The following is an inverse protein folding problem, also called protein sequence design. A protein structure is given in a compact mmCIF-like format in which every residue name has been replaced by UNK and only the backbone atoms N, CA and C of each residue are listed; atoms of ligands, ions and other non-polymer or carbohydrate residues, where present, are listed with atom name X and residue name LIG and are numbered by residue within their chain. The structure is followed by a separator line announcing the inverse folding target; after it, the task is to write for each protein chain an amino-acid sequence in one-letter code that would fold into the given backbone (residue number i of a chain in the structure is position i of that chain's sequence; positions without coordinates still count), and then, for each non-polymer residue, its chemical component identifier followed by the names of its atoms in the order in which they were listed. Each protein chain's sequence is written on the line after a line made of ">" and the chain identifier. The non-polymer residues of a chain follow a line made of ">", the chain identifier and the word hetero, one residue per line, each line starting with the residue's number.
data_IF_196764243899
#
_entry.id   IF_196764243899
#
_cell.length_a   1.000
_cell.length_b   1.000
_cell.length_c   1.000
_cell.angle_alpha   90.00
_cell.angle_beta   90.00
_cell.angle_gamma   90.00
#
_symmetry.space_group_name_H-M   'P 1'
#
loop_
_entity.id
_entity.type
_entity.pdbx_description
1 polymer ?
#
# COMPACT_ATOMS: atom_id res chain seq x y z
N UNK A 1 -5.84 33.01 4.73
CA UNK A 1 -5.40 32.52 3.84
C UNK A 1 -5.88 32.34 2.87
N UNK A 2 -6.18 33.33 1.59
CA UNK A 2 -6.34 32.99 0.30
C UNK A 2 -6.32 31.49 -0.18
N UNK A 3 -7.66 30.60 -0.93
CA UNK A 3 -7.38 29.23 -1.34
C UNK A 3 -6.19 29.54 -2.59
N UNK A 4 -5.33 28.85 -2.26
CA UNK A 4 -4.41 29.02 -3.75
C UNK A 4 -4.81 28.17 -5.17
N UNK A 5 -5.71 27.23 -4.70
CA UNK A 5 -6.58 26.90 -6.16
C UNK A 5 -7.50 27.89 -6.78
N UNK A 6 -7.88 28.69 -5.94
CA UNK A 6 -9.00 29.81 -6.50
C UNK A 6 -7.96 30.75 -6.83
N UNK A 7 -7.13 31.28 -6.57
CA UNK A 7 -5.99 32.01 -7.19
C UNK A 7 -5.62 31.36 -8.79
N UNK A 8 -5.21 29.94 -8.66
CA UNK A 8 -4.70 29.40 -9.79
C UNK A 8 -6.11 29.76 -10.72
N UNK A 9 -7.13 29.25 -10.48
CA UNK A 9 -8.13 29.06 -11.35
C UNK A 9 -8.55 30.28 -12.23
N UNK A 10 -8.96 31.56 -11.30
CA UNK A 10 -9.06 32.64 -11.47
C UNK A 10 -7.96 33.31 -12.62
N UNK A 11 -6.47 32.58 -13.20
CA UNK A 11 -5.79 33.02 -13.91
C UNK A 11 -5.69 31.76 -15.54
N UNK A 12 -7.21 31.23 -15.35
CA UNK A 12 -7.00 30.28 -16.73
C UNK A 12 -6.23 29.12 -17.02
N UNK A 13 -5.50 28.58 -15.53
CA UNK A 13 -4.89 27.65 -15.09
C UNK A 13 -5.43 26.61 -14.50
N UNK A 14 -5.84 25.44 -15.38
CA UNK A 14 -7.13 24.92 -14.45
C UNK A 14 -6.02 23.66 -14.16
N UNK A 15 -5.66 23.64 -12.79
CA UNK A 15 -4.96 22.76 -12.22
C UNK A 15 -5.70 21.25 -12.08
N UNK A 16 -5.93 20.18 -12.39
CA UNK A 16 -6.37 18.41 -12.26
C UNK A 16 -5.38 18.95 -11.12
N UNK A 17 -5.64 18.62 -9.57
CA UNK A 17 -4.55 18.37 -8.71
C UNK A 17 -4.96 16.53 -8.72
N UNK A 18 -5.91 16.13 -9.55
CA UNK A 18 -6.19 14.94 -9.37
C UNK A 18 -4.93 13.97 -9.94
N UNK A 19 -3.80 13.67 -9.83
CA UNK A 19 -2.84 12.96 -10.05
C UNK A 19 -2.72 12.04 -9.09
N UNK A 20 -2.73 10.57 -9.82
CA UNK A 20 -3.35 9.33 -8.64
C UNK A 20 -1.96 9.40 -7.44
N UNK A 21 -2.76 9.26 -6.59
CA UNK A 21 -2.12 9.49 -4.86
C UNK A 21 -1.73 7.83 -4.65
N UNK A 22 -0.50 7.67 -3.92
CA UNK A 22 -0.08 6.71 -3.94
C UNK A 22 0.81 6.49 -2.73
N UNK A 23 0.48 6.05 -1.59
CA UNK A 23 1.31 5.89 -0.48
C UNK A 23 2.11 4.75 -0.35
N UNK A 24 3.09 5.19 -0.27
CA UNK A 24 4.35 3.96 0.29
C UNK A 24 5.02 4.14 1.35
N UNK A 25 6.05 2.97 2.33
CA UNK A 25 6.46 2.75 3.21
C UNK A 25 7.06 1.76 2.94
N UNK A 26 8.38 2.50 3.10
CA UNK A 26 10.26 1.22 2.81
C UNK A 26 10.62 1.27 4.15
N UNK A 27 11.01 0.05 4.10
CA UNK A 27 11.94 -0.29 5.61
C UNK A 27 11.45 0.18 6.90
N UNK A 28 11.73 1.12 7.92
CA UNK A 28 10.62 0.92 9.04
C UNK A 28 9.56 2.13 8.82
N UNK A 29 9.59 2.74 7.34
CA UNK A 29 8.12 3.80 6.76
C UNK A 29 7.57 2.88 6.71
N UNK A 30 7.35 1.39 6.77
CA UNK A 30 5.99 0.67 6.40
C UNK A 30 5.33 0.67 7.99
N UNK A 31 5.78 0.65 8.92
CA UNK A 31 5.42 1.14 10.55
C UNK A 31 4.61 2.52 10.62
N UNK A 32 4.99 3.24 9.89
CA UNK A 32 4.51 4.67 10.19
C UNK A 32 3.30 4.63 9.12
N UNK A 33 3.32 3.96 7.76
CA UNK A 33 2.23 3.05 6.99
C UNK A 33 1.04 2.64 7.79
N UNK A 34 1.64 1.57 8.31
CA UNK A 34 0.68 0.94 9.33
C UNK A 34 0.18 1.42 10.18
N UNK A 35 0.45 2.75 11.33
CA UNK A 35 -0.22 3.37 11.95
C UNK A 35 -1.23 4.74 11.38
N UNK A 36 -0.79 5.13 9.99
CA UNK A 36 -1.52 6.39 9.17
C UNK A 36 -2.68 5.37 8.96
N UNK A 37 -2.58 4.45 8.13
CA UNK A 37 -3.55 2.95 7.31
C UNK A 37 -4.25 2.88 8.86
N UNK A 38 -4.17 2.52 9.96
CA UNK A 38 -4.79 1.50 11.32
C UNK A 38 -5.09 3.07 11.95
N UNK A 39 -4.98 3.65 11.83
CA UNK A 39 -5.82 4.97 12.96
C UNK A 39 -6.51 5.70 11.63
N UNK A 40 -6.27 6.27 11.00
CA UNK A 40 -7.11 7.25 9.91
C UNK A 40 -8.48 6.45 9.62
N UNK A 41 -8.00 5.39 8.54
CA UNK A 41 -9.02 4.23 8.45
C UNK A 41 -10.55 4.51 8.86
N UNK A 42 -10.03 4.07 10.44
CA UNK A 42 -11.37 4.03 11.56
C UNK A 42 -12.04 4.89 11.72
N UNK A 43 -11.79 6.17 10.70
CA UNK A 43 -12.91 7.74 10.84
C UNK A 43 -13.00 7.79 9.50
N UNK A 44 -13.25 7.19 8.21
CA UNK A 44 -13.73 7.03 7.25
C UNK A 44 -14.91 6.42 6.93
N UNK A 45 -15.28 5.50 8.16
CA UNK A 45 -16.62 4.86 7.62
C UNK A 45 -16.81 4.78 9.49
N UNK A 46 -17.92 5.49 9.68
CA UNK A 46 -18.45 5.40 10.91
C UNK A 46 -20.32 5.03 10.58
N UNK A 47 -20.73 3.65 11.23
CA UNK A 47 -21.39 2.91 11.64
C UNK A 47 -21.88 3.84 12.90
N UNK A 48 -21.79 4.00 13.87
CA UNK A 48 -22.18 5.05 14.99
C UNK A 48 -23.03 6.01 14.83
N UNK A 49 -24.29 5.39 14.95
CA UNK A 49 -25.66 6.72 14.99
C UNK A 49 -25.85 6.73 16.08
N UNK A 50 -25.68 8.21 16.18
CA UNK A 50 -25.80 8.88 17.68
C UNK A 50 -27.41 8.45 17.89
N UNK A 51 -27.11 8.52 19.49
CA UNK A 51 -28.69 7.72 20.10
C UNK A 51 -29.51 8.91 19.34
N UNK A 52 -29.23 10.28 18.55
CA UNK A 52 -30.94 11.23 17.82
C UNK A 52 -30.57 10.26 17.08
N UNK A 53 -29.99 9.05 16.20
CA UNK A 53 -30.46 8.58 14.85
C UNK A 53 -29.21 9.67 13.99
N UNK A 54 -29.34 10.70 13.94
CA UNK A 54 -27.94 11.63 13.47
C UNK A 54 -26.39 10.25 12.62
N UNK A 55 -26.24 10.58 11.46
CA UNK A 55 -25.00 9.83 11.15
C UNK A 55 -24.30 11.32 11.75
N UNK A 56 -23.24 10.41 11.97
CA UNK A 56 -22.20 11.71 12.63
C UNK A 56 -20.89 11.82 11.68
N UNK A 57 -21.42 12.73 10.02
CA UNK A 57 -21.31 13.38 9.60
C UNK A 57 -20.09 14.56 10.11
N UNK A 58 -18.93 14.66 10.64
CA UNK A 58 -18.20 15.73 11.21
C UNK A 58 -17.11 16.03 9.93
N UNK A 59 -16.88 17.06 9.79
CA UNK A 59 -15.45 17.37 9.13
C UNK A 59 -14.43 17.26 9.06
N UNK A 60 -14.05 16.10 10.10
CA UNK A 60 -12.76 15.23 9.82
C UNK A 60 -13.47 14.25 9.24
N UNK A 61 -14.80 13.45 9.49
CA UNK A 61 -15.33 11.99 9.00
C UNK A 61 -14.95 12.30 7.53
N UNK A 62 -15.45 13.33 6.67
CA UNK A 62 -15.92 13.26 5.39
C UNK A 62 -14.52 13.61 4.56
N UNK A 63 -13.40 14.51 5.56
CA UNK A 63 -11.78 14.68 5.47
C UNK A 63 -10.86 13.48 5.10
N UNK A 64 -11.10 12.64 6.40
CA UNK A 64 -10.56 11.27 6.03
C UNK A 64 -11.12 10.17 4.76
N UNK A 65 -12.43 10.12 4.62
CA UNK A 65 -12.82 9.28 3.38
C UNK A 65 -12.41 9.87 2.52
N UNK A 66 -12.32 11.26 2.03
CA UNK A 66 -12.05 11.26 1.20
C UNK A 66 -10.68 11.54 0.99
N UNK A 67 -9.67 11.36 1.68
CA UNK A 67 -8.57 11.05 1.51
C UNK A 67 -8.11 9.67 1.11
N UNK A 68 -8.58 8.69 1.98
CA UNK A 68 -8.36 7.12 1.32
C UNK A 68 -9.36 6.85 -0.35
N UNK A 69 -10.52 7.70 -0.45
CA UNK A 69 -10.86 7.88 -1.74
C UNK A 69 -10.41 8.58 -2.54
N UNK A 70 -9.33 9.52 -2.52
CA UNK A 70 -8.23 9.69 -3.79
C UNK A 70 -7.09 8.58 -3.59
N UNK A 71 -6.73 7.77 -3.41
CA UNK A 71 -5.74 6.89 -3.15
C UNK A 71 -5.85 5.76 -4.22
N UNK A 72 -4.89 5.68 -4.93
CA UNK A 72 -5.01 4.72 -5.95
C UNK A 72 -4.54 3.09 -5.69
N UNK A 73 -3.37 3.41 -4.75
CA UNK A 73 -2.28 2.05 -4.25
C UNK A 73 -1.75 2.89 -2.91
N UNK A 74 -1.41 1.48 -1.91
CA UNK A 74 -0.48 1.37 -0.94
C UNK A 74 0.50 0.22 -0.88
N UNK A 75 1.60 0.91 -1.15
CA UNK A 75 2.70 0.10 -0.86
C UNK A 75 3.38 -0.14 0.15
N UNK A 76 3.58 -1.34 0.36
CA UNK A 76 4.43 -1.85 2.03
C UNK A 76 5.86 -2.55 1.13
N UNK A 77 6.81 -1.67 1.39
CA UNK A 77 8.09 -2.09 0.51
C UNK A 77 9.08 -2.13 1.34
N UNK A 78 9.51 -3.67 1.12
CA UNK A 78 10.38 -4.11 2.46
C UNK A 78 10.24 -3.70 3.68
N UNK A 79 9.14 -3.89 4.29
CA UNK A 79 8.66 -3.74 5.40
C UNK A 79 9.05 -4.23 6.60
N UNK A 80 9.64 -3.66 7.48
CA UNK A 80 10.64 -4.56 8.95
C UNK A 80 10.50 -3.27 10.22
N UNK A 81 10.32 -3.98 11.33
CA UNK A 81 10.22 -3.65 12.51
C UNK A 81 11.60 -3.87 13.23
N UNK A 82 12.88 -4.01 12.50
CA UNK A 82 13.87 -4.67 12.96
C UNK A 82 13.44 -5.89 13.64
N UNK A 83 13.66 -5.80 15.49
CA UNK A 83 13.55 -6.97 15.93
C UNK A 83 12.30 -7.02 16.85
N UNK A 84 11.44 -6.56 16.22
CA UNK A 84 9.78 -6.81 17.25
C UNK A 84 8.89 -7.28 15.83
N UNK A 85 7.73 -7.70 16.09
CA UNK A 85 6.85 -7.94 15.42
C UNK A 85 5.81 -6.10 14.83
N UNK A 86 5.12 -6.46 13.99
CA UNK A 86 4.29 -5.30 13.57
C UNK A 86 5.02 -4.26 11.96
N UNK A 87 5.55 -5.51 10.89
CA UNK A 87 6.08 -5.09 9.93
C UNK A 87 4.49 -5.14 8.98
N UNK A 88 3.79 -5.20 9.03
CA UNK A 88 1.98 -4.97 8.62
C UNK A 88 1.18 -4.97 9.75
N UNK A 89 -0.42 -4.30 9.06
CA UNK A 89 -0.99 -4.43 10.00
C UNK A 89 -2.08 -5.39 10.07
N UNK A 90 -2.43 -5.23 11.61
CA UNK A 90 -3.38 -5.91 11.99
C UNK A 90 -4.56 -5.82 12.62
N UNK A 91 -5.15 -4.51 12.48
CA UNK A 91 -6.22 -4.35 13.48
C UNK A 91 -7.46 -4.28 12.67
N UNK A 92 -7.85 -5.60 13.34
CA UNK A 92 -9.16 -6.16 12.33
C UNK A 92 -10.53 -5.58 11.91
N UNK A 93 -10.52 -3.89 12.36
CA UNK A 93 -11.49 -2.92 12.21
C UNK A 93 -11.11 -2.58 10.99
N UNK A 94 -10.28 -1.88 11.11
CA UNK A 94 -8.89 -1.08 10.35
C UNK A 94 -9.37 -1.82 8.68
N UNK A 95 -8.73 -3.25 8.42
CA UNK A 95 -8.80 -4.03 7.75
C UNK A 95 -10.01 -3.88 7.35
N UNK A 96 -10.75 -4.32 7.61
CA UNK A 96 -12.72 -4.33 7.21
C UNK A 96 -13.29 -3.23 6.38
N UNK A 97 -12.71 -2.01 7.03
CA UNK A 97 -13.16 -0.75 6.58
C UNK A 97 -11.94 -0.46 4.97
N UNK A 98 -10.92 -0.62 5.68
CA UNK A 98 -9.45 -0.44 4.32
C UNK A 98 -10.37 -1.44 2.49
N UNK A 99 -11.01 -2.50 3.21
CA UNK A 99 -11.20 -3.50 1.94
C UNK A 99 -12.28 -2.71 1.03
N UNK A 100 -13.65 -1.98 1.71
CA UNK A 100 -14.46 -1.27 1.13
C UNK A 100 -13.99 -0.06 0.08
N UNK A 101 -12.65 0.24 0.10
CA UNK A 101 -12.53 0.92 -1.11
C UNK A 101 -11.79 0.26 -2.03
N UNK A 102 -13.19 0.03 -2.99
CA UNK A 102 -12.94 -0.59 -4.43
C UNK A 102 -12.09 -0.14 -5.39
N UNK A 103 -11.75 1.08 -5.57
CA UNK A 103 -10.60 1.61 -6.12
C UNK A 103 -8.73 1.28 -5.78
N UNK A 104 -9.16 0.71 -4.58
CA UNK A 104 -7.70 0.95 -4.07
C UNK A 104 -7.07 -0.08 -3.86
N UNK A 105 -5.66 -0.49 -4.76
CA UNK A 105 -4.69 -1.23 -4.84
C UNK A 105 -3.79 -1.41 -3.68
N UNK A 106 -3.62 -2.91 -3.18
CA UNK A 106 -2.63 -2.63 -1.98
C UNK A 106 -1.58 -3.79 -2.95
N UNK A 107 -0.30 -3.49 -2.21
CA UNK A 107 0.84 -4.36 -2.33
C UNK A 107 1.81 -4.46 -1.71
N UNK A 108 2.48 -5.56 -1.59
CA UNK A 108 3.00 -6.42 -0.43
C UNK A 108 4.40 -6.06 -1.04
N UNK A 109 5.49 -5.76 -1.36
CA UNK A 109 6.52 -5.79 -1.80
C UNK A 109 7.88 -6.70 -1.07
N UNK A 110 8.33 -7.36 -1.28
CA UNK A 110 9.50 -7.82 -0.28
C UNK A 110 10.78 -8.47 -0.86
N UNK A 111 11.87 -8.76 -0.17
CA UNK A 111 13.43 -9.36 -0.63
C UNK A 111 13.10 -10.50 0.23
N UNK A 112 14.13 -11.10 0.19
CA UNK A 112 14.31 -12.67 1.19
C UNK A 112 15.30 -11.55 2.39
N UNK A 113 15.80 -10.16 2.25
CA UNK A 113 16.40 -9.64 3.31
C UNK A 113 15.09 -9.98 4.59
N UNK A 114 14.27 -9.41 4.30
CA UNK A 114 13.08 -9.49 5.33
C UNK A 114 11.99 -10.84 5.38
N UNK A 115 11.78 -10.89 4.36
CA UNK A 115 10.58 -12.06 4.07
C UNK A 115 11.39 -13.87 4.37
N UNK A 116 12.47 -13.86 3.94
CA UNK A 116 13.00 -14.90 4.40
C UNK A 116 14.03 -15.24 5.48
N UNK A 117 14.20 -13.88 6.14
CA UNK A 117 14.57 -13.92 7.25
C UNK A 117 14.22 -14.78 8.61
N UNK A 118 15.93 -15.67 8.88
CA UNK A 118 15.58 -16.80 9.57
C UNK A 118 15.56 -16.29 10.93
N UNK A 119 16.07 -14.97 10.97
CA UNK A 119 16.15 -14.33 12.75
C UNK A 119 14.94 -13.63 12.99
N UNK A 120 14.13 -13.20 12.13
CA UNK A 120 12.78 -12.62 12.18
C UNK A 120 11.91 -13.30 11.25
N UNK A 121 11.66 -14.80 11.58
CA UNK A 121 10.45 -15.57 11.07
C UNK A 121 8.93 -15.26 11.13
N UNK A 122 8.91 -14.17 12.23
CA UNK A 122 7.43 -13.61 12.74
C UNK A 122 6.67 -12.28 11.03
N UNK A 123 7.99 -12.00 10.98
CA UNK A 123 8.14 -11.24 9.57
C UNK A 123 6.98 -11.90 8.24
N UNK A 124 7.18 -12.74 7.65
CA UNK A 124 7.05 -13.75 6.75
C UNK A 124 5.58 -14.23 7.43
N UNK A 125 5.11 -14.83 8.28
CA UNK A 125 3.84 -14.54 8.70
C UNK A 125 2.99 -14.20 8.83
N UNK A 126 3.62 -12.64 9.48
CA UNK A 126 2.71 -11.11 9.29
C UNK A 126 2.48 -10.77 7.86
N UNK A 127 3.45 -10.99 6.74
CA UNK A 127 3.27 -10.90 5.41
C UNK A 127 1.90 -11.54 5.13
N UNK A 128 2.31 -12.90 5.30
CA UNK A 128 1.22 -13.93 4.53
C UNK A 128 -0.53 -14.07 5.31
N UNK A 129 -0.53 -13.29 6.74
CA UNK A 129 -1.07 -13.12 7.36
C UNK A 129 -2.79 -11.78 6.78
N UNK A 130 -1.59 -10.77 6.79
CA UNK A 130 -1.79 -9.70 6.17
C UNK A 130 -2.73 -9.94 4.44
N UNK A 131 -1.73 -10.34 3.76
CA UNK A 131 -2.09 -10.97 2.18
C UNK A 131 -3.63 -11.81 2.32
N UNK A 132 -3.34 -12.58 2.72
CA UNK A 132 -4.81 -13.92 2.74
C UNK A 132 -6.05 -13.12 3.94
N UNK A 133 -5.67 -12.19 4.65
CA UNK A 133 -6.69 -11.54 5.28
C UNK A 133 -7.62 -10.58 4.73
N UNK A 134 -6.79 -9.49 3.82
CA UNK A 134 -7.07 -8.50 2.93
C UNK A 134 -8.04 -9.26 1.79
N UNK A 135 -7.74 -10.57 0.61
CA UNK A 135 -8.34 -11.52 -0.02
C UNK A 135 -9.40 -12.18 0.32
N UNK A 136 -9.36 -12.58 1.57
CA UNK A 136 -11.07 -12.96 2.12
C UNK A 136 -11.74 -11.79 2.05
N UNK A 137 -11.72 -10.87 2.39
CA UNK A 137 -11.97 -9.12 2.69
C UNK A 137 -12.14 -8.68 1.78
N UNK A 138 -12.09 -9.47 0.03
CA UNK A 138 -12.32 -9.40 -1.42
C UNK A 138 -11.35 -7.48 -2.06
N UNK A 139 -10.02 -7.33 -1.27
CA UNK A 139 -9.20 -6.40 -1.69
C UNK A 139 -8.57 -6.83 -2.87
N UNK A 140 -8.18 -5.97 -3.66
CA UNK A 140 -7.15 -6.42 -4.58
C UNK A 140 -5.82 -5.98 -4.47
N UNK A 141 -5.52 -7.23 -3.39
CA UNK A 141 -4.31 -7.18 -3.07
C UNK A 141 -2.78 -8.36 -3.45
N UNK A 142 -1.64 -7.78 -3.79
CA UNK A 142 -0.76 -8.64 -4.27
C UNK A 142 0.60 -8.65 -3.66
N UNK A 143 1.06 -10.01 -3.58
CA UNK A 143 2.84 -9.87 -3.40
C UNK A 143 3.62 -10.20 -4.19
N UNK A 144 4.39 -9.42 -4.17
CA UNK A 144 5.36 -9.21 -4.84
C UNK A 144 7.16 -9.60 -4.50
N UNK A 145 7.69 -10.49 -4.70
CA UNK A 145 8.93 -11.17 -4.10
C UNK A 145 10.07 -10.93 -5.21
N UNK A 146 10.83 -10.13 -4.80
CA UNK A 146 11.99 -9.41 -5.51
C UNK A 146 13.25 -10.58 -5.28
N UNK A 147 14.09 -10.66 -6.35
CA UNK A 147 15.27 -11.78 -5.70
C UNK A 147 15.03 -12.90 -5.56
N UNK A 148 13.89 -13.68 -5.42
CA UNK A 148 13.23 -14.63 -5.31
C UNK A 148 14.54 -16.13 -5.57
N UNK A 149 14.37 -16.44 -4.50
CA UNK A 149 15.76 -17.69 -4.40
C UNK A 149 17.48 -17.27 -4.46
N UNK A 150 17.22 -15.89 -4.55
CA UNK A 150 18.81 -15.05 -4.00
C UNK A 150 18.59 -15.14 -1.93
N UNK A 151 20.38 -15.27 -1.94
CA UNK A 151 20.44 -15.01 -0.67
C UNK A 151 20.29 -13.39 0.19
N UNK A 152 19.29 -13.70 0.72
CA UNK A 152 18.52 -12.26 1.94
C UNK A 152 19.71 -11.24 2.20
N UNK A 153 19.98 -9.84 1.40
CA UNK A 153 21.48 -8.92 1.80
C UNK A 153 20.65 -7.58 1.96
N UNK A 154 21.52 -6.72 2.96
CA UNK A 154 20.86 -5.34 3.10
C UNK A 154 21.67 -4.91 1.93
N UNK A 155 22.21 -5.27 0.94
CA UNK A 155 22.11 -4.58 -0.50
C UNK A 155 20.95 -5.04 -0.98
N UNK A 156 20.18 -6.23 -1.33
CA UNK A 156 18.64 -6.23 -1.91
C UNK A 156 17.10 -5.72 -1.24
N UNK A 157 17.53 -5.14 -0.41
CA UNK A 157 16.65 -4.15 1.16
C UNK A 157 16.79 -2.98 0.20
N UNK A 158 17.95 -2.46 -0.62
CA UNK A 158 18.10 -1.18 -0.63
C UNK A 158 17.51 -1.57 -2.39
N UNK A 159 18.51 -2.52 -2.86
CA UNK A 159 18.12 -2.57 -4.34
C UNK A 159 16.68 -2.19 -4.95
N UNK A 160 15.60 -2.91 -4.01
CA UNK A 160 14.13 -2.59 -4.60
C UNK A 160 13.84 -1.36 -4.90
N UNK A 161 14.33 -0.22 -4.06
CA UNK A 161 13.85 0.99 -4.25
C UNK A 161 14.28 1.34 -5.88
N UNK A 162 14.94 0.79 -6.77
CA UNK A 162 15.65 0.80 -8.14
C UNK A 162 14.78 0.12 -8.99
N UNK A 163 14.08 -1.12 -8.59
CA UNK A 163 12.91 -1.82 -9.40
C UNK A 163 11.99 -1.36 -9.15
N UNK A 164 11.45 -0.56 -8.03
CA UNK A 164 10.06 -0.10 -7.67
C UNK A 164 9.49 0.58 -8.37
N UNK A 165 8.06 0.39 -9.12
CA UNK A 165 7.24 1.61 -9.88
C UNK A 165 5.60 1.38 -9.18
N UNK A 166 5.67 2.62 -8.84
CA UNK A 166 4.10 2.90 -8.15
C UNK A 166 2.79 2.57 -9.09
N UNK A 167 2.86 2.84 -10.49
CA UNK A 167 2.46 2.98 -11.77
C UNK A 167 2.66 1.65 -12.25
N UNK A 168 3.18 0.12 -12.09
CA UNK A 168 3.75 -0.12 -12.34
C UNK A 168 2.05 -1.10 -13.55
N UNK A 169 2.19 -0.58 -14.66
CA UNK A 169 1.01 -1.54 -15.82
C UNK A 169 1.33 -3.38 -15.52
N UNK A 170 1.10 -3.51 -14.56
CA UNK A 170 1.13 -5.45 -15.26
C UNK A 170 0.20 -5.97 -16.10
N UNK A 171 0.87 -5.88 -16.85
CA UNK A 171 0.18 -6.68 -18.38
C UNK A 171 -0.25 -8.54 -17.87
N UNK A 172 -1.63 -8.55 -17.36
CA UNK A 172 -1.88 -9.61 -17.27
C UNK A 172 -1.18 -11.22 -18.47
N UNK A 173 -0.75 -12.38 -18.09
CA UNK A 173 -0.06 -13.41 -18.55
C UNK A 173 -0.58 -13.13 -19.83
N UNK A 174 0.48 -12.93 -20.92
CA UNK A 174 -0.14 -12.96 -22.45
C UNK A 174 0.61 -12.53 -23.86
N UNK A 175 1.77 -11.63 -23.24
CA UNK A 175 2.55 -11.09 -24.64
C UNK A 175 3.55 -10.82 -24.26
N UNK A 176 4.53 -11.39 -25.57
CA UNK A 176 5.82 -11.90 -25.43
C UNK A 176 6.80 -11.13 -25.22
N UNK A 177 8.39 -11.03 -25.01
CA UNK A 177 9.35 -11.07 -24.41
C UNK A 177 9.67 -9.71 -25.91
N UNK A 178 9.96 -8.24 -25.82
CA UNK A 178 11.20 -8.29 -26.35
C UNK A 178 11.98 -7.31 -25.66
N UNK A 179 13.56 -7.80 -25.35
CA UNK A 179 14.36 -7.38 -24.28
C UNK A 179 14.99 -6.50 -24.69
N UNK A 180 15.16 -4.79 -24.35
CA UNK A 180 16.05 -4.16 -24.34
C UNK A 180 17.24 -4.51 -23.72
N UNK A 181 18.71 -3.91 -23.95
CA UNK A 181 20.05 -4.85 -23.55
C UNK A 181 20.56 -3.95 -22.08
N UNK A 182 20.05 -2.56 -21.58
CA UNK A 182 20.22 -2.00 -20.87
C UNK A 182 19.58 -1.86 -19.25
N UNK A 183 19.93 -2.94 -18.33
CA UNK A 183 19.03 -3.05 -17.01
C UNK A 183 18.45 -4.49 -17.66
N UNK A 184 19.46 -5.26 -17.33
CA UNK A 184 18.77 -6.52 -16.82
C UNK A 184 18.29 -7.13 -15.34
N UNK A 185 16.98 -6.21 -15.12
CA UNK A 185 16.24 -6.55 -14.06
C UNK A 185 15.48 -7.79 -13.88
N UNK A 186 15.79 -8.67 -13.44
CA UNK A 186 15.57 -9.88 -13.05
C UNK A 186 14.37 -10.29 -13.17
N UNK A 187 13.36 -11.23 -13.44
CA UNK A 187 12.01 -11.05 -13.77
C UNK A 187 11.35 -10.78 -12.43
N UNK A 188 10.73 -10.27 -11.89
CA UNK A 188 9.90 -9.84 -10.70
C UNK A 188 8.33 -10.79 -10.23
N UNK A 189 8.71 -11.77 -9.85
CA UNK A 189 7.93 -13.03 -9.65
C UNK A 189 6.11 -12.72 -8.82
N UNK A 190 5.64 -11.94 -9.09
CA UNK A 190 4.04 -12.12 -8.53
C UNK A 190 3.58 -13.22 -8.52
N UNK A 191 3.11 -13.08 -7.23
CA UNK A 191 2.28 -14.04 -6.71
C UNK A 191 0.84 -13.57 -7.02
N UNK A 192 -0.39 -14.05 -7.41
CA UNK A 192 -1.15 -13.32 -7.43
C UNK A 192 -2.32 -14.15 -6.68
N UNK A 193 -2.63 -13.93 -5.41
CA UNK A 193 -3.64 -14.47 -4.90
C UNK A 193 -4.85 -14.62 -5.59
N UNK A 194 -5.59 -15.77 -6.16
CA UNK A 194 -6.82 -16.25 -6.85
C UNK A 194 -7.72 -16.86 -6.08
#
# INVERSE_FOLDING_TARGET
>A
MQNTQATLRRRGVNVSTALPMHLLGFSKGGIVLNQLVTELVRYSFSTKRSNSGQIRQGSAFASTRQFFSAINSIHWLDSGNGSLEGAMPTEELALSILSQYEQLRLFVHVTPYQYEATTRPWIKTEVNGFVNKMDLLGADIQLIIYFEGDEGSLASHFHILQDFEASRSFKAKGEGLTSSPEHAVQPVRIQVCK
#
